data_IF_502802833417
#
_entry.id   IF_502802833417
#
_cell.length_a   1.000
_cell.length_b   1.000
_cell.length_c   1.000
_cell.angle_alpha   90.00
_cell.angle_beta   90.00
_cell.angle_gamma   90.00
#
_symmetry.space_group_name_H-M   'P 1'
#
loop_
_entity.id
_entity.type
_entity.pdbx_description
1 polymer ?
#
# COMPACT_ATOMS: atom_id res chain seq x y z
N UNK A 1 0.62 -16.34 -75.97
CA UNK A 1 -0.23 -16.47 -75.05
C UNK A 1 0.81 -16.19 -73.82
N UNK A 2 0.90 -15.32 -72.64
CA UNK A 2 1.90 -14.30 -71.97
C UNK A 2 0.92 -15.56 -70.19
N UNK A 3 2.00 -16.04 -69.84
CA UNK A 3 1.40 -16.83 -68.39
C UNK A 3 1.38 -15.85 -67.36
N UNK A 4 0.32 -15.40 -66.87
CA UNK A 4 0.23 -14.23 -65.37
C UNK A 4 0.65 -15.26 -64.11
N UNK A 5 1.75 -15.19 -63.83
CA UNK A 5 1.50 -15.92 -62.14
C UNK A 5 1.62 -14.70 -61.24
N UNK A 6 0.79 -15.02 -60.63
CA UNK A 6 -0.19 -14.08 -59.29
C UNK A 6 1.03 -14.49 -58.08
N UNK A 7 1.44 -13.95 -57.59
CA UNK A 7 2.35 -13.87 -56.34
C UNK A 7 0.90 -13.48 -55.65
N UNK A 8 0.93 -14.05 -54.40
CA UNK A 8 0.12 -14.19 -53.18
C UNK A 8 1.59 -13.34 -52.19
N UNK A 9 1.43 -12.42 -51.64
CA UNK A 9 1.90 -12.23 -50.53
C UNK A 9 0.98 -12.22 -48.98
N UNK A 10 1.38 -13.23 -48.33
CA UNK A 10 1.01 -13.56 -47.51
C UNK A 10 1.47 -12.28 -46.41
N UNK A 11 1.05 -11.44 -45.82
CA UNK A 11 0.94 -10.30 -44.96
C UNK A 11 0.97 -11.04 -43.18
N UNK A 12 1.98 -11.35 -43.00
CA UNK A 12 2.06 -11.58 -41.31
C UNK A 12 1.88 -10.27 -40.11
N UNK A 13 0.61 -9.88 -39.79
CA UNK A 13 0.06 -9.38 -39.04
C UNK A 13 0.74 -9.96 -37.26
N UNK A 14 2.07 -9.30 -37.28
CA UNK A 14 2.27 -9.52 -35.70
C UNK A 14 1.33 -8.88 -34.79
N UNK A 15 0.71 -9.08 -33.97
CA UNK A 15 -0.72 -9.08 -33.29
C UNK A 15 0.48 -8.61 -31.98
N UNK A 16 1.56 -7.58 -31.83
CA UNK A 16 1.84 -7.37 -29.96
C UNK A 16 0.71 -7.41 -29.44
N UNK A 17 0.37 -8.36 -28.47
CA UNK A 17 -0.60 -8.42 -27.54
C UNK A 17 0.59 -7.82 -26.35
N UNK A 18 0.40 -6.53 -26.29
CA UNK A 18 0.89 -5.48 -25.32
C UNK A 18 -0.07 -6.36 -24.14
N UNK A 19 0.66 -7.15 -22.72
CA UNK A 19 -0.19 -7.66 -21.93
C UNK A 19 0.23 -6.22 -20.84
N UNK A 20 -1.23 -5.55 -20.63
CA UNK A 20 -1.22 -4.30 -20.21
C UNK A 20 -0.82 -5.35 -18.88
N UNK A 21 0.13 -4.80 -18.23
CA UNK A 21 0.44 -5.22 -16.70
C UNK A 21 -0.52 -4.68 -15.71
N UNK A 22 -1.42 -6.23 -15.51
CA UNK A 22 -2.34 -5.72 -14.34
C UNK A 22 -1.85 -4.96 -13.10
N UNK A 23 -2.39 -3.69 -12.92
CA UNK A 23 -2.53 -2.99 -11.57
C UNK A 23 -3.34 -3.33 -10.91
N UNK A 24 -2.42 -3.47 -9.65
CA UNK A 24 -2.88 -4.28 -8.87
C UNK A 24 -2.01 -4.17 -7.61
N UNK A 25 -2.65 -4.67 -6.31
CA UNK A 25 -1.70 -4.90 -5.06
C UNK A 25 -1.14 -6.02 -5.08
N UNK A 26 0.62 -6.05 -5.19
CA UNK A 26 1.14 -7.29 -5.66
C UNK A 26 1.17 -8.31 -4.12
N UNK A 27 0.12 -9.48 -3.99
CA UNK A 27 0.33 -10.39 -3.11
C UNK A 27 1.28 -11.36 -3.27
N UNK A 28 1.97 -11.39 -4.55
CA UNK A 28 2.70 -12.76 -4.91
C UNK A 28 3.24 -12.11 -5.88
N UNK A 29 4.65 -11.02 -5.68
CA UNK A 29 5.35 -10.40 -6.71
C UNK A 29 6.14 -11.54 -7.52
N UNK A 30 6.44 -11.36 -8.93
CA UNK A 30 7.00 -12.11 -9.47
C UNK A 30 8.68 -11.82 -8.89
N UNK A 31 9.52 -12.58 -9.85
CA UNK A 31 10.91 -12.58 -9.10
C UNK A 31 11.77 -11.05 -10.19
N UNK A 32 11.29 -10.75 -11.35
CA UNK A 32 11.03 -9.49 -11.97
C UNK A 32 10.74 -7.85 -10.97
N UNK A 33 9.90 -8.23 -10.72
CA UNK A 33 8.82 -6.89 -9.34
C UNK A 33 9.98 -6.74 -7.92
N UNK A 34 10.61 -8.34 -7.78
CA UNK A 34 11.06 -8.16 -6.71
C UNK A 34 13.03 -7.68 -6.83
N UNK A 35 13.16 -8.21 -8.02
CA UNK A 35 14.30 -6.98 -8.19
C UNK A 35 13.88 -5.68 -8.89
N UNK A 36 13.42 -5.53 -9.41
CA UNK A 36 12.75 -4.10 -9.51
C UNK A 36 12.68 -2.67 -7.98
N UNK A 37 11.78 -3.72 -6.96
CA UNK A 37 11.61 -3.18 -5.77
C UNK A 37 13.08 -3.11 -4.90
N UNK A 38 13.68 -4.23 -5.42
CA UNK A 38 15.53 -4.12 -4.53
C UNK A 38 16.21 -2.45 -5.70
N UNK A 39 15.79 -2.96 -6.34
CA UNK A 39 16.55 -2.37 -6.98
C UNK A 39 16.29 -0.44 -6.71
N UNK A 40 14.89 -0.31 -6.92
CA UNK A 40 14.73 1.13 -6.47
C UNK A 40 14.81 1.26 -5.00
N UNK A 41 15.32 0.25 -4.06
CA UNK A 41 15.17 1.14 -2.94
C UNK A 41 16.68 0.97 -2.92
N UNK A 42 17.81 0.25 -3.65
CA UNK A 42 19.23 0.65 -3.53
C UNK A 42 19.00 2.81 -3.90
N UNK A 43 18.74 3.02 -5.47
CA UNK A 43 18.52 3.59 -6.12
C UNK A 43 18.02 5.03 -4.87
N UNK A 44 16.96 4.70 -4.23
CA UNK A 44 16.68 5.46 -3.00
C UNK A 44 17.57 6.04 -1.95
N UNK A 45 18.49 4.55 -1.49
CA UNK A 45 19.24 5.36 -0.80
C UNK A 45 20.38 5.98 -0.96
N UNK A 46 20.99 5.86 -2.73
CA UNK A 46 22.01 6.78 -3.24
C UNK A 46 21.11 8.28 -3.17
N UNK A 47 20.52 8.18 -3.45
CA UNK A 47 19.59 9.74 -3.88
C UNK A 47 19.19 10.21 -2.31
N UNK A 48 19.56 9.56 -1.38
CA UNK A 48 18.79 9.76 0.30
C UNK A 48 17.26 10.51 0.34
N UNK A 49 16.84 9.32 -0.56
CA UNK A 49 15.25 9.79 -0.92
C UNK A 49 14.58 8.94 0.73
N UNK A 50 13.63 9.63 1.27
CA UNK A 50 13.06 8.89 2.37
C UNK A 50 12.27 7.76 2.29
N UNK A 51 12.68 6.43 3.17
CA UNK A 51 12.19 5.58 3.22
C UNK A 51 10.47 5.06 3.01
N UNK A 52 9.75 6.12 3.35
CA UNK A 52 8.34 6.34 3.01
C UNK A 52 7.28 7.16 1.95
N UNK A 53 8.87 7.23 0.80
CA UNK A 53 8.54 7.30 -0.49
C UNK A 53 7.80 6.41 -1.26
N UNK A 54 8.17 4.91 -0.67
CA UNK A 54 7.58 3.76 -1.19
C UNK A 54 5.79 3.39 -0.70
N UNK A 55 5.21 4.74 0.55
CA UNK A 55 4.08 3.95 0.71
C UNK A 55 2.40 4.54 0.08
N UNK A 56 1.85 3.83 -0.15
CA UNK A 56 0.96 4.06 -0.82
C UNK A 56 0.17 5.22 -0.03
N UNK A 57 0.18 6.66 0.19
CA UNK A 57 -0.64 7.61 1.01
C UNK A 57 -1.83 7.86 0.20
N UNK A 58 -3.39 8.06 1.34
CA UNK A 58 -4.15 8.09 1.36
C UNK A 58 -4.92 9.06 2.11
N UNK A 59 -6.19 9.44 1.70
CA UNK A 59 -6.56 10.70 2.77
C UNK A 59 -6.16 12.01 2.42
N UNK A 60 -6.23 12.85 2.99
CA UNK A 60 -6.00 14.26 3.56
C UNK A 60 -4.25 14.18 3.07
N UNK A 61 -3.65 15.63 2.21
CA UNK A 61 -2.26 15.50 2.72
C UNK A 61 -1.66 16.40 3.40
N UNK A 62 -2.66 17.07 4.16
CA UNK A 62 -2.59 18.34 5.46
C UNK A 62 -2.26 17.83 6.48
N UNK A 63 -1.69 18.12 7.55
CA UNK A 63 -1.73 17.53 9.07
C UNK A 63 -2.60 18.10 10.30
N UNK A 64 -4.24 17.85 9.67
CA UNK A 64 -5.37 18.68 10.56
C UNK A 64 -6.35 17.77 10.09
N UNK A 65 -6.65 17.14 9.13
CA UNK A 65 -7.39 15.92 8.44
C UNK A 65 -6.91 14.58 8.55
N UNK A 66 -7.57 13.51 8.33
CA UNK A 66 -7.42 11.91 8.18
C UNK A 66 -6.66 12.07 7.41
N UNK A 67 -5.56 11.24 7.45
CA UNK A 67 -4.96 10.90 6.54
C UNK A 67 -4.48 9.01 6.64
N UNK A 68 -3.65 8.60 5.70
CA UNK A 68 -2.68 6.81 6.23
C UNK A 68 -2.18 6.79 5.39
N UNK A 69 -1.38 5.48 5.37
CA UNK A 69 -0.76 4.79 4.34
C UNK A 69 -1.25 3.57 4.42
N UNK A 70 -0.80 2.81 3.14
CA UNK A 70 -0.40 1.07 2.98
C UNK A 70 0.87 0.99 2.64
N UNK A 71 1.52 -0.55 3.11
CA UNK A 71 2.78 -1.02 2.39
C UNK A 71 2.04 -2.28 1.63
N UNK A 72 2.64 -2.55 0.75
CA UNK A 72 2.52 -3.54 -0.42
C UNK A 72 4.07 -4.35 -0.08
N UNK A 73 3.80 -5.27 -1.01
CA UNK A 73 5.25 -6.32 -0.64
C UNK A 73 6.58 -5.87 -1.22
N UNK A 74 6.13 -5.00 -2.12
CA UNK A 74 7.08 -4.41 -2.99
C UNK A 74 7.29 -3.24 -2.77
N UNK A 75 6.81 -2.54 -1.95
CA UNK A 75 6.91 -1.14 -1.13
C UNK A 75 8.04 -1.98 0.11
N UNK A 76 7.73 -2.97 0.84
CA UNK A 76 8.33 -3.25 1.49
C UNK A 76 9.85 -3.81 1.63
N UNK A 77 9.72 -4.28 0.50
CA UNK A 77 11.44 -4.67 -0.31
C UNK A 77 12.12 -3.64 -0.32
N UNK A 78 11.31 -2.49 -1.25
CA UNK A 78 12.40 -1.33 -1.49
C UNK A 78 12.53 -0.77 -0.20
N UNK A 79 11.75 -0.55 1.08
CA UNK A 79 12.21 0.10 1.96
C UNK A 79 13.17 -0.85 2.78
N UNK A 80 13.06 -2.25 2.52
CA UNK A 80 13.98 -2.57 3.31
C UNK A 80 15.44 -2.86 2.90
N UNK A 81 15.46 -2.56 1.28
CA UNK A 81 16.73 -2.40 0.41
C UNK A 81 17.13 -0.84 0.83
N UNK A 82 16.38 -0.39 0.97
CA UNK A 82 17.07 1.43 1.20
C UNK A 82 17.61 1.27 2.30
N UNK A 83 16.85 0.73 3.57
CA UNK A 83 17.79 0.60 5.07
C UNK A 83 18.71 0.27 5.32
N UNK A 84 18.84 -0.98 4.34
CA UNK A 84 20.18 -1.65 4.16
C UNK A 84 21.43 -1.18 3.39
N UNK A 85 20.96 -0.49 2.26
CA UNK A 85 22.23 0.22 1.48
C UNK A 85 22.55 1.69 2.31
N UNK A 86 21.71 2.11 3.10
CA UNK A 86 21.98 3.14 3.91
C UNK A 86 23.07 2.86 5.09
N UNK A 87 23.13 1.78 5.34
CA UNK A 87 24.45 1.17 6.27
C UNK A 87 25.14 0.22 5.27
N UNK A 88 25.31 0.46 3.95
CA UNK A 88 26.36 -0.55 3.06
C UNK A 88 26.44 -2.05 2.94
N UNK A 89 24.90 -2.45 3.77
CA UNK A 89 24.58 -3.74 3.55
C UNK A 89 23.46 -4.36 2.52
N UNK A 90 23.53 -5.40 1.71
CA UNK A 90 22.07 -5.93 0.71
C UNK A 90 21.48 -6.33 1.47
N UNK A 91 19.99 -7.03 0.99
CA UNK A 91 19.22 -7.68 1.06
C UNK A 91 19.65 -8.94 1.00
N UNK A 92 19.62 -10.18 1.87
CA UNK A 92 19.76 -11.52 1.88
C UNK A 92 18.65 -12.43 1.57
N UNK A 93 18.45 -13.50 0.89
CA UNK A 93 17.54 -14.26 0.15
C UNK A 93 16.80 -14.30 1.24
N UNK A 94 16.95 -14.88 2.35
CA UNK A 94 16.35 -14.69 3.27
C UNK A 94 15.82 -13.61 3.55
N UNK A 95 16.12 -12.66 3.77
CA UNK A 95 15.44 -11.30 3.92
C UNK A 95 14.21 -10.91 3.45
N UNK A 96 14.48 -11.03 1.68
CA UNK A 96 13.56 -11.12 0.63
C UNK A 96 13.13 -12.20 0.81
N UNK A 97 12.82 -13.11 1.22
CA UNK A 97 11.77 -14.35 1.00
C UNK A 97 10.71 -13.93 2.94
N UNK A 98 11.36 -13.48 3.47
CA UNK A 98 10.51 -12.75 4.48
C UNK A 98 9.40 -11.99 4.07
N UNK A 99 9.44 -11.18 2.94
CA UNK A 99 8.66 -10.32 2.64
C UNK A 99 8.12 -10.98 1.74
N UNK A 100 8.82 -11.64 1.14
CA UNK A 100 7.54 -12.36 0.04
C UNK A 100 6.71 -13.19 0.56
N UNK A 101 6.85 -14.34 1.58
CA UNK A 101 6.21 -15.31 2.65
C UNK A 101 5.33 -14.57 3.34
N UNK A 102 5.15 -12.69 3.73
CA UNK A 102 4.46 -12.14 4.44
C UNK A 102 2.96 -12.42 3.85
N UNK A 103 2.03 -13.09 5.07
CA UNK A 103 0.75 -13.21 4.87
C UNK A 103 0.02 -12.04 5.44
N UNK A 104 0.37 -11.19 5.95
CA UNK A 104 -0.60 -9.45 6.29
C UNK A 104 0.20 -8.13 5.11
N UNK A 105 -1.16 -7.67 4.64
CA UNK A 105 -0.66 -6.30 4.44
C UNK A 105 -1.25 -5.26 5.25
N UNK A 106 0.26 -4.19 5.79
CA UNK A 106 -0.14 -3.09 7.07
C UNK A 106 -0.90 -2.07 6.17
N UNK A 107 -1.66 -1.34 7.33
CA UNK A 107 -2.26 0.03 6.84
C UNK A 107 -2.00 0.63 8.47
N UNK A 108 -1.79 1.56 8.28
CA UNK A 108 -1.36 2.87 9.39
C UNK A 108 -2.54 3.73 8.94
N UNK A 109 -3.50 4.62 9.78
CA UNK A 109 -4.01 6.08 9.87
C UNK A 109 -3.81 6.59 10.72
N UNK A 110 -3.74 8.17 10.35
CA UNK A 110 -4.20 9.08 11.70
C UNK A 110 -5.27 9.65 11.39
N UNK A 111 -6.14 9.75 13.36
CA UNK A 111 -7.62 10.39 13.07
C UNK A 111 -7.02 11.20 14.43
N UNK A 112 -8.36 11.89 13.89
CA UNK A 112 -8.47 12.80 14.96
C UNK A 112 -9.67 12.68 16.28
N UNK A 113 -9.53 13.64 17.02
CA UNK A 113 -10.32 14.02 18.39
C UNK A 113 -10.03 14.92 19.18
N UNK A 114 -11.07 15.22 20.38
CA UNK A 114 -10.55 16.44 20.86
C UNK A 114 -10.66 15.91 22.63
N UNK A 115 -10.55 14.80 22.46
CA UNK A 115 -10.12 13.83 24.25
C UNK A 115 -8.53 13.03 24.34
N UNK A 116 -7.54 13.28 24.70
CA UNK A 116 -6.97 12.27 24.85
C UNK A 116 -6.55 10.91 24.61
N UNK A 117 -7.76 10.29 25.01
CA UNK A 117 -7.92 8.50 24.87
C UNK A 117 -8.89 8.49 23.57
N UNK A 118 -9.32 9.38 23.12
CA UNK A 118 -10.25 9.16 22.00
C UNK A 118 -9.82 7.68 20.90
N UNK A 119 -8.65 8.01 20.54
CA UNK A 119 -8.16 6.56 19.96
C UNK A 119 -8.25 4.77 20.62
N UNK A 120 -8.34 4.86 21.95
CA UNK A 120 -8.33 3.60 22.52
C UNK A 120 -9.64 2.72 22.09
N UNK A 121 -9.44 1.51 21.89
CA UNK A 121 -9.85 0.53 21.27
C UNK A 121 -10.35 0.71 19.99
N UNK A 122 -9.93 1.59 19.48
CA UNK A 122 -10.16 1.90 17.90
C UNK A 122 -10.12 0.25 17.37
N UNK A 123 -11.08 0.11 16.26
CA UNK A 123 -11.05 -1.05 15.20
C UNK A 123 -10.87 -0.10 13.89
N UNK A 124 -10.49 -1.35 12.80
CA UNK A 124 -10.61 -1.00 11.49
C UNK A 124 -10.69 -1.87 10.85
N UNK A 125 -11.92 -1.81 9.40
CA UNK A 125 -12.07 -2.58 8.47
C UNK A 125 -11.78 -2.33 7.13
N UNK A 126 -11.46 -3.42 6.34
CA UNK A 126 -11.98 -3.22 5.01
C UNK A 126 -13.24 -3.23 4.64
N UNK A 127 -14.19 -2.67 3.80
CA UNK A 127 -15.76 -3.75 3.08
C UNK A 127 -14.88 -3.23 1.38
N UNK A 128 -15.41 -4.41 0.65
CA UNK A 128 -15.06 -4.42 -0.55
C UNK A 128 -16.67 -4.71 -1.25
N UNK A 129 -17.57 -4.04 -1.61
CA UNK A 129 -18.24 -4.23 -2.08
C UNK A 129 -19.54 -5.21 -1.10
N UNK A 130 -19.59 -4.72 -0.07
CA UNK A 130 -20.69 -5.12 0.98
C UNK A 130 -20.15 -6.44 1.59
N UNK A 131 -18.90 -6.96 1.41
CA UNK A 131 -17.99 -7.97 2.11
C UNK A 131 -17.38 -6.50 3.41
N UNK A 132 -17.30 -7.60 4.61
CA UNK A 132 -16.39 -6.95 5.48
C UNK A 132 -15.25 -7.57 5.97
N UNK A 133 -13.95 -7.02 6.01
CA UNK A 133 -12.55 -8.37 6.60
C UNK A 133 -12.41 -7.83 7.03
N UNK A 134 -12.14 -8.43 8.00
CA UNK A 134 -11.91 -8.23 9.54
C UNK A 134 -10.54 -7.84 9.69
N UNK A 135 -9.36 -7.53 10.58
CA UNK A 135 -8.15 -7.47 10.69
C UNK A 135 -7.62 -8.44 11.60
N UNK A 136 -6.47 -9.16 10.92
CA UNK A 136 -5.56 -10.14 12.07
C UNK A 136 -5.06 -9.39 13.24
N UNK A 137 -4.67 -8.01 13.40
CA UNK A 137 -4.50 -7.45 14.14
C UNK A 137 -4.53 -6.14 14.26
N UNK A 138 -5.17 -5.09 15.28
CA UNK A 138 -5.05 -3.81 15.41
C UNK A 138 -4.26 -3.15 16.37
N UNK A 139 -3.60 -2.11 16.19
CA UNK A 139 -3.01 -1.81 17.50
C UNK A 139 -3.38 -0.36 17.35
N UNK A 140 -3.15 0.73 18.33
CA UNK A 140 -3.93 2.04 18.39
C UNK A 140 -3.17 2.86 19.52
N UNK A 141 -3.04 4.06 19.49
CA UNK A 141 -1.86 4.93 20.44
C UNK A 141 -3.04 4.95 21.89
N UNK A 142 -2.38 4.42 22.56
CA UNK A 142 -3.30 4.50 23.95
C UNK A 142 -3.38 6.11 24.62
N UNK A 143 -2.62 6.80 24.13
CA UNK A 143 -2.99 8.23 24.30
C UNK A 143 -2.25 8.69 23.30
N UNK A 144 -3.16 9.74 22.62
CA UNK A 144 -3.28 10.48 21.54
C UNK A 144 -1.98 11.63 21.34
N UNK A 145 -1.41 11.79 20.71
CA UNK A 145 -0.09 13.41 20.33
C UNK A 145 -1.35 14.64 20.17
N UNK A 146 -0.80 15.82 20.63
CA UNK A 146 -1.41 16.88 20.44
C UNK A 146 -1.62 17.10 18.84
N UNK A 147 -2.65 17.69 18.28
CA UNK A 147 -2.77 18.15 16.52
C UNK A 147 -2.00 19.19 16.84
N UNK A 148 -1.84 19.53 15.29
CA UNK A 148 -1.23 21.07 14.64
C UNK A 148 -2.13 21.91 15.42
N UNK A 149 -3.47 21.98 15.35
CA UNK A 149 -4.25 23.29 15.84
C UNK A 149 -4.33 23.32 17.53
N UNK A 150 -3.52 22.49 18.05
CA UNK A 150 -3.99 22.69 19.56
C UNK A 150 -3.77 24.20 19.55
N UNK A 151 -4.56 24.89 20.66
CA UNK A 151 -5.41 24.32 21.62
C UNK A 151 -7.05 23.92 21.15
N UNK A 152 -6.91 24.35 19.65
CA UNK A 152 -7.80 24.53 18.97
C UNK A 152 -8.77 23.12 18.51
N UNK A 153 -9.42 22.93 18.26
CA UNK A 153 -10.20 21.40 17.58
C UNK A 153 -9.31 20.97 16.11
N UNK A 154 -9.47 20.24 15.03
CA UNK A 154 -9.27 18.85 16.62
C UNK A 154 -7.83 18.80 17.40
N UNK A 155 -8.32 18.87 18.81
CA UNK A 155 -7.15 18.81 19.70
C UNK A 155 -5.89 17.88 19.30
N UNK A 156 -6.69 16.68 19.48
CA UNK A 156 -5.24 15.43 18.96
C UNK A 156 -5.30 14.62 18.11
N UNK A 157 -4.07 13.94 17.78
CA UNK A 157 -4.63 12.94 16.93
C UNK A 157 -3.68 11.38 17.20
N UNK A 158 -4.02 10.69 16.65
CA UNK A 158 -3.92 9.03 17.30
C UNK A 158 -3.63 8.37 15.74
N UNK A 159 -2.82 7.38 16.36
CA UNK A 159 -2.37 6.36 15.14
C UNK A 159 -3.31 5.39 15.39
N UNK A 160 -3.94 4.55 14.25
CA UNK A 160 -4.61 3.17 14.31
C UNK A 160 -3.68 2.30 13.69
N UNK A 161 -2.95 1.15 13.73
CA UNK A 161 -2.33 0.79 13.12
C UNK A 161 -3.12 -0.60 12.92
N UNK A 162 -3.77 -1.48 11.27
CA UNK A 162 -4.13 -2.94 11.21
C UNK A 162 -3.81 -3.85 10.37
N UNK A 163 -3.45 -4.59 10.46
CA UNK A 163 -2.66 -5.87 9.44
C UNK A 163 -4.19 -6.79 8.94
N UNK A 164 -3.66 -6.82 7.56
CA UNK A 164 -5.24 -7.72 7.32
C UNK A 164 -4.32 -9.12 6.28
N UNK A 165 -5.21 -10.24 6.18
CA UNK A 165 -4.21 -11.01 5.30
C UNK A 165 -4.50 -10.44 3.81
N UNK A 166 -3.50 -10.73 3.15
CA UNK A 166 -4.30 -11.14 1.68
C UNK A 166 -4.62 -12.14 1.00
N UNK A 167 -5.18 -12.93 1.86
CA UNK A 167 -6.08 -14.38 1.40
C UNK A 167 -7.91 -13.61 1.87
N UNK A 168 -7.83 -12.77 2.24
CA UNK A 168 -9.16 -12.17 2.61
C UNK A 168 -9.75 -11.32 1.81
N UNK A 169 -8.75 -10.69 1.33
CA UNK A 169 -9.56 -9.50 0.39
C UNK A 169 -9.19 -9.65 -1.20
N UNK A 170 -9.77 -8.85 -2.26
CA UNK A 170 -9.25 -9.06 -3.43
C UNK A 170 -8.85 -7.65 -3.55
N UNK A 171 -7.21 -8.16 -4.10
CA UNK A 171 -6.14 -6.82 -4.62
C UNK A 171 -6.94 -6.20 -5.45
N UNK A 172 -7.46 -6.11 -6.48
CA UNK A 172 -8.40 -5.07 -7.74
C UNK A 172 -9.90 -4.37 -7.27
N UNK A 173 -10.07 -4.66 -6.47
CA UNK A 173 -11.48 -4.20 -5.25
C UNK A 173 -11.45 -2.97 -5.28
N UNK A 174 -12.67 -1.67 -5.38
CA UNK A 174 -12.55 -0.73 -5.16
C UNK A 174 -13.32 -1.23 -2.88
N UNK A 175 -12.41 -0.30 -2.40
CA UNK A 175 -12.17 -0.78 -0.51
C UNK A 175 -12.02 0.82 -0.26
N UNK A 176 -13.62 -0.26 0.74
CA UNK A 176 -13.56 1.24 1.77
C UNK A 176 -12.45 1.12 3.12
N UNK A 177 -11.57 1.46 3.63
CA UNK A 177 -10.72 1.71 5.17
C UNK A 177 -11.16 2.20 5.54
N UNK A 178 -12.40 1.87 6.93
CA UNK A 178 -12.99 2.60 7.56
C UNK A 178 -12.45 2.20 9.13
N UNK A 179 -11.84 3.57 10.05
CA UNK A 179 -11.72 3.03 11.35
C UNK A 179 -12.88 3.93 11.86
N UNK A 180 -13.24 2.98 13.39
CA UNK A 180 -14.10 3.40 14.24
C UNK A 180 -13.46 3.51 15.54
N UNK A 181 -13.11 4.57 15.95
CA UNK A 181 -12.87 5.13 17.41
C UNK A 181 -14.36 4.53 18.53
N UNK A 182 -13.52 4.06 19.71
CA UNK A 182 -14.40 3.72 20.56
C UNK A 182 -15.66 4.41 21.15
N UNK A 183 -15.08 6.19 21.24
CA UNK A 183 -15.65 6.94 21.88
C UNK A 183 -16.75 7.51 20.78
N UNK A 184 -16.96 6.88 19.24
CA UNK A 184 -18.25 6.80 18.42
C UNK A 184 -17.65 8.02 17.28
N UNK A 185 -18.54 7.95 16.22
CA UNK A 185 -17.83 8.52 14.86
C UNK A 185 -17.32 7.49 14.09
N UNK A 186 -16.94 7.73 12.85
CA UNK A 186 -16.43 6.98 12.17
C UNK A 186 -14.96 7.65 10.60
N UNK A 187 -13.91 7.14 10.75
CA UNK A 187 -13.40 7.78 9.63
C UNK A 187 -13.39 6.63 8.49
N UNK A 188 -13.46 7.67 7.13
CA UNK A 188 -13.89 6.66 5.89
C UNK A 188 -12.84 6.74 5.09
N UNK A 189 -11.94 6.03 4.22
CA UNK A 189 -10.87 6.44 3.37
C UNK A 189 -11.30 5.42 1.95
N UNK A 190 -11.66 6.04 0.79
CA UNK A 190 -12.21 5.15 -0.54
C UNK A 190 -10.72 4.55 -1.00
N UNK A 191 -9.96 3.53 -1.54
CA UNK A 191 -9.21 3.66 -2.57
C UNK A 191 -9.32 2.21 -3.83
N UNK A 192 -8.91 2.35 -4.78
CA UNK A 192 -9.09 1.42 -5.72
C UNK A 192 -7.76 0.85 -5.60
N UNK A 193 -7.74 -0.72 -4.90
CA UNK A 193 -6.42 -1.46 -4.81
C UNK A 193 -5.95 -1.87 -6.64
N UNK A 194 -6.45 -1.96 -7.27
CA UNK A 194 -6.10 -1.79 -9.07
C UNK A 194 -5.86 -0.64 -9.19
N UNK A 195 -5.25 -0.02 -8.52
CA UNK A 195 -4.04 1.69 -9.18
C UNK A 195 -3.03 1.20 -8.10
N UNK A 196 -3.07 0.64 -7.28
CA UNK A 196 -2.17 0.66 -6.33
C UNK A 196 -0.98 -0.31 -6.67
N UNK A 197 0.31 0.47 -6.81
CA UNK A 197 1.60 -0.51 -7.56
C UNK A 197 2.69 -0.52 -6.85
#
# INVERSE_FOLDING_TARGET
MPKITVRVVAAFVFICLSESASRAIDVQPTPDQIQAALDRGKEAAEKRSPPDSFYVRFGATDELHPNGFLITKTGSLSVMATHMALRGLQPSETDVAQVVEGKTMLISTVIFGNVPNFAVDSYMVLDQGGKTIKPVTVRFDGQANRSAAWPENPRFKAKVVASFNYADFDPFAQTNITVFPANGGETTFALNFSEIH
#
